data_IF_344349475532
#
_entry.id   IF_344349475532
#
_cell.length_a   1.000
_cell.length_b   1.000
_cell.length_c   1.000
_cell.angle_alpha   90.00
_cell.angle_beta   90.00
_cell.angle_gamma   90.00
#
_symmetry.space_group_name_H-M   'P 1'
#
loop_
_entity.id
_entity.type
_entity.pdbx_description
1 polymer ?
#
# COMPACT_ATOMS: atom_id res chain seq x y z
N UNK A 1 24.55 -83.85 2.37
CA UNK A 1 24.62 -82.49 1.65
C UNK A 1 23.86 -81.29 2.60
N UNK A 2 25.29 -80.40 3.01
CA UNK A 2 24.57 -79.44 3.88
C UNK A 2 23.98 -77.89 3.52
N UNK A 3 22.72 -78.07 3.34
CA UNK A 3 22.81 -76.21 3.08
C UNK A 3 22.38 -75.29 4.30
N UNK A 4 22.95 -74.59 5.06
CA UNK A 4 22.92 -73.60 5.97
C UNK A 4 22.01 -72.77 5.47
N UNK A 5 20.44 -72.23 6.08
CA UNK A 5 19.84 -71.34 5.95
C UNK A 5 20.47 -70.45 6.53
N UNK A 6 20.17 -69.53 6.19
CA UNK A 6 21.25 -67.72 6.49
C UNK A 6 19.99 -67.34 7.09
N UNK A 7 20.09 -67.18 8.91
CA UNK A 7 19.10 -65.74 9.88
C UNK A 7 18.99 -65.08 9.27
N UNK A 8 18.62 -64.12 8.25
CA UNK A 8 18.75 -62.91 8.34
C UNK A 8 17.83 -62.09 9.96
N UNK A 9 18.88 -61.57 10.67
CA UNK A 9 18.63 -60.45 12.26
C UNK A 9 18.04 -59.27 11.52
N UNK A 10 16.77 -58.64 11.49
CA UNK A 10 15.86 -56.96 11.13
C UNK A 10 16.42 -56.56 12.48
N UNK A 11 16.89 -55.30 12.18
CA UNK A 11 17.05 -54.55 13.28
C UNK A 11 16.36 -53.79 12.89
N UNK A 12 15.63 -53.32 14.25
CA UNK A 12 14.51 -52.35 14.12
C UNK A 12 15.28 -51.01 13.63
N UNK A 13 14.72 -50.49 12.73
CA UNK A 13 15.27 -48.67 12.61
C UNK A 13 14.05 -48.62 13.58
N UNK A 14 14.86 -47.52 14.28
CA UNK A 14 13.79 -46.51 14.98
C UNK A 14 13.87 -45.26 14.40
N UNK A 15 12.50 -45.24 14.04
CA UNK A 15 11.76 -44.24 12.88
C UNK A 15 11.30 -42.99 14.22
N UNK A 16 12.75 -42.02 14.50
CA UNK A 16 12.40 -40.76 15.13
C UNK A 16 11.93 -39.85 14.19
N UNK A 17 10.62 -40.14 14.55
CA UNK A 17 9.10 -39.10 14.58
C UNK A 17 9.89 -37.81 15.52
N UNK A 18 10.54 -36.95 14.13
CA UNK A 18 10.37 -35.32 14.59
C UNK A 18 9.13 -34.88 14.26
N UNK A 19 8.30 -35.00 15.23
CA UNK A 19 7.10 -34.07 15.61
C UNK A 19 7.32 -32.56 15.95
N UNK A 20 7.77 -31.87 14.23
CA UNK A 20 8.35 -30.60 14.48
C UNK A 20 7.00 -30.21 14.43
N UNK A 21 6.80 -29.10 15.50
CA UNK A 21 5.72 -28.79 15.64
C UNK A 21 5.81 -27.23 14.67
N UNK A 22 4.51 -27.62 13.09
CA UNK A 22 4.41 -26.67 12.48
C UNK A 22 3.64 -25.79 12.77
N UNK A 23 4.80 -24.84 13.77
CA UNK A 23 3.83 -23.19 13.63
C UNK A 23 3.35 -22.50 12.67
N UNK A 24 2.25 -23.42 12.48
CA UNK A 24 1.65 -21.71 11.28
C UNK A 24 1.30 -21.20 12.22
N UNK A 25 1.88 -20.12 12.18
CA UNK A 25 1.41 -19.05 12.47
C UNK A 25 0.82 -18.16 11.39
N UNK A 26 -0.38 -18.50 11.92
CA UNK A 26 -1.84 -17.91 11.72
C UNK A 26 -2.01 -16.72 12.02
N UNK A 27 -1.08 -15.49 11.60
CA UNK A 27 -1.11 -14.60 11.78
C UNK A 27 -1.98 -13.69 11.38
N UNK A 28 -3.55 -13.70 12.28
CA UNK A 28 -4.86 -12.58 11.69
C UNK A 28 -4.31 -11.68 10.61
N UNK A 29 -4.97 -12.05 9.75
CA UNK A 29 -4.66 -10.94 8.04
C UNK A 29 -4.05 -9.30 8.54
N UNK A 30 -3.01 -9.45 7.94
CA UNK A 30 -2.08 -8.75 9.02
C UNK A 30 -2.73 -7.13 8.90
N UNK A 31 -2.76 -6.47 9.75
CA UNK A 31 -3.35 -5.22 9.92
C UNK A 31 -2.71 -4.34 9.42
N UNK A 32 -3.04 -3.33 8.96
CA UNK A 32 -2.09 -2.34 8.15
C UNK A 32 -0.87 -1.56 8.99
N UNK A 33 -1.27 -2.18 9.93
CA UNK A 33 0.06 -1.32 11.03
C UNK A 33 0.87 -2.01 10.52
N UNK A 34 1.42 -3.35 10.43
CA UNK A 34 2.42 -4.31 9.59
C UNK A 34 3.34 -3.93 8.59
N UNK A 35 2.21 -3.36 7.75
CA UNK A 35 2.68 -2.91 6.55
C UNK A 35 3.21 -1.48 6.63
N UNK A 36 2.68 -0.76 7.28
CA UNK A 36 3.44 0.79 7.82
C UNK A 36 4.40 0.52 8.64
N UNK A 37 4.56 -0.29 9.43
CA UNK A 37 5.80 -0.56 10.52
C UNK A 37 7.11 -0.65 9.21
N UNK A 38 6.90 -1.54 8.23
CA UNK A 38 7.70 -1.96 7.04
C UNK A 38 8.07 0.12 6.41
N UNK A 39 7.16 0.71 6.49
CA UNK A 39 7.19 1.49 5.23
C UNK A 39 7.03 3.22 6.26
N UNK A 40 7.40 3.22 7.89
CA UNK A 40 7.04 3.94 8.36
C UNK A 40 6.68 5.37 8.03
N UNK A 41 8.15 5.63 6.68
CA UNK A 41 8.39 6.68 6.22
C UNK A 41 7.23 7.45 5.54
N UNK A 42 6.05 6.56 5.43
CA UNK A 42 4.96 6.80 4.22
C UNK A 42 4.14 7.81 5.60
N UNK A 43 3.74 7.65 6.86
CA UNK A 43 2.84 8.05 8.02
C UNK A 43 2.35 9.27 7.85
N UNK A 44 3.80 9.89 8.54
CA UNK A 44 3.84 11.36 8.90
C UNK A 44 3.67 12.45 7.41
N UNK A 45 4.17 11.94 6.22
CA UNK A 45 3.60 12.94 4.96
C UNK A 45 1.71 12.00 4.85
N UNK A 46 1.70 11.29 4.56
CA UNK A 46 0.51 10.91 5.10
C UNK A 46 -0.91 11.87 5.93
N UNK A 47 -0.39 12.24 6.83
CA UNK A 47 -0.74 13.20 7.60
C UNK A 47 -1.09 14.31 7.59
N UNK A 48 0.52 14.34 6.69
CA UNK A 48 0.60 16.24 6.55
C UNK A 48 -0.66 16.21 4.79
N UNK A 49 -0.47 15.21 4.12
CA UNK A 49 -1.39 15.72 2.52
C UNK A 49 -2.87 15.33 3.63
N UNK A 50 -3.30 14.87 4.88
CA UNK A 50 -4.71 15.10 4.91
C UNK A 50 -5.00 16.38 5.55
N UNK A 51 -4.17 17.42 6.56
CA UNK A 51 -4.53 18.76 6.58
C UNK A 51 -3.99 19.05 5.79
N UNK A 52 -3.48 19.48 4.92
CA UNK A 52 -2.79 20.19 3.37
C UNK A 52 -4.10 20.11 2.35
N UNK A 53 -4.70 18.90 2.35
CA UNK A 53 -5.38 18.74 1.17
C UNK A 53 -6.80 17.97 1.39
N UNK A 54 -6.97 17.67 2.58
CA UNK A 54 -8.14 17.14 3.21
C UNK A 54 -8.18 15.43 2.36
N UNK A 55 -6.99 14.90 1.87
CA UNK A 55 -7.31 13.59 1.35
C UNK A 55 -7.05 12.80 2.78
N UNK A 56 -8.44 11.76 2.89
CA UNK A 56 -8.02 10.57 3.79
C UNK A 56 -6.41 10.12 3.61
N UNK A 57 -6.21 9.60 5.08
CA UNK A 57 -4.67 8.73 5.23
C UNK A 57 -5.01 7.51 4.35
N UNK A 58 -5.90 6.68 4.80
CA UNK A 58 -5.93 5.93 4.39
C UNK A 58 -5.69 5.76 2.09
N UNK A 59 -6.55 6.21 1.58
CA UNK A 59 -6.29 7.10 0.27
C UNK A 59 -5.55 7.67 -0.03
N UNK A 60 -4.70 8.62 0.40
CA UNK A 60 -2.90 8.71 0.34
C UNK A 60 -2.64 7.13 0.19
N UNK A 61 -2.31 6.34 1.34
CA UNK A 61 -1.42 5.22 1.45
C UNK A 61 -1.72 4.22 0.26
N UNK A 62 -3.30 3.89 -0.08
CA UNK A 62 -3.70 2.89 -0.62
C UNK A 62 -3.25 3.04 -2.40
N UNK A 63 -3.00 4.67 -2.75
CA UNK A 63 -2.60 5.24 -4.32
C UNK A 63 -0.99 5.21 -4.23
N UNK A 64 -0.23 5.30 -3.01
CA UNK A 64 1.14 4.76 -3.21
C UNK A 64 1.67 3.57 -3.69
N UNK A 65 2.59 3.02 -4.45
CA UNK A 65 3.20 1.76 -4.84
C UNK A 65 4.14 1.39 -4.16
N UNK A 66 4.94 0.47 -3.58
CA UNK A 66 5.71 -0.31 -3.27
C UNK A 66 6.78 -0.05 -4.40
N UNK A 67 8.19 -0.02 -3.72
CA UNK A 67 8.98 -0.29 -4.98
C UNK A 67 9.03 -1.65 -5.10
N UNK A 68 9.25 -2.23 -6.65
CA UNK A 68 9.51 -3.62 -7.18
C UNK A 68 10.66 -3.91 -7.00
N UNK A 69 11.41 -3.28 -7.20
CA UNK A 69 13.29 -3.65 -6.97
C UNK A 69 13.67 -2.16 -6.69
N UNK A 70 14.98 -2.35 -6.03
CA UNK A 70 16.08 -1.32 -5.77
C UNK A 70 16.26 -0.16 -7.48
N UNK A 71 15.77 -0.88 -8.37
CA UNK A 71 16.02 -0.42 -9.50
C UNK A 71 14.92 0.69 -10.32
N UNK A 72 13.75 0.54 -9.77
CA UNK A 72 12.46 1.63 -9.76
C UNK A 72 12.12 1.48 -8.29
N UNK A 73 12.79 2.84 -7.70
CA UNK A 73 12.07 3.31 -6.63
C UNK A 73 11.35 3.64 -6.77
N UNK A 74 10.15 4.25 -7.57
CA UNK A 74 8.98 5.14 -7.63
C UNK A 74 7.71 4.82 -6.62
N UNK A 75 7.39 5.65 -5.67
CA UNK A 75 6.19 5.51 -4.67
C UNK A 75 4.86 5.85 -5.31
N UNK A 76 5.05 6.32 -6.55
CA UNK A 76 3.98 6.86 -7.48
C UNK A 76 4.53 6.92 -9.10
N UNK A 77 3.44 6.36 -10.25
CA UNK A 77 3.68 6.74 -11.19
C UNK A 77 2.68 7.36 -11.69
N UNK A 78 2.97 9.16 -11.70
CA UNK A 78 1.61 10.36 -12.31
C UNK A 78 1.91 10.12 -14.06
N UNK A 79 0.97 10.53 -14.70
CA UNK A 79 1.13 11.31 -16.28
C UNK A 79 2.22 12.13 -15.78
N UNK A 80 3.08 12.17 -17.06
CA UNK A 80 4.12 13.43 -16.92
C UNK A 80 3.07 15.09 -16.71
N UNK A 81 1.85 15.44 -17.37
CA UNK A 81 1.25 16.21 -17.42
C UNK A 81 1.32 16.99 -16.43
N UNK A 82 0.24 15.68 -15.68
CA UNK A 82 -0.25 15.70 -14.07
C UNK A 82 1.01 16.22 -12.69
N UNK A 83 2.10 15.47 -13.04
CA UNK A 83 3.02 15.77 -12.27
C UNK A 83 3.73 17.14 -12.34
N UNK A 84 4.10 17.68 -13.94
CA UNK A 84 4.46 18.96 -13.94
C UNK A 84 3.52 19.68 -13.55
N UNK A 85 2.27 19.68 -14.28
CA UNK A 85 1.41 20.68 -13.19
C UNK A 85 1.30 20.67 -11.70
N UNK A 86 1.04 19.89 -11.16
CA UNK A 86 1.47 19.41 -9.25
C UNK A 86 2.78 20.44 -9.04
N UNK A 87 4.07 19.94 -9.72
CA UNK A 87 5.46 20.68 -9.73
C UNK A 87 5.13 22.71 -10.04
N UNK A 88 4.44 22.31 -10.95
CA UNK A 88 4.07 24.40 -11.18
C UNK A 88 3.29 24.71 -10.09
N UNK A 89 1.98 24.28 -9.84
CA UNK A 89 1.20 24.43 -8.87
C UNK A 89 1.33 24.80 -7.50
N UNK A 90 2.29 23.66 -6.93
CA UNK A 90 2.81 23.84 -5.78
C UNK A 90 4.39 24.39 -5.31
N UNK A 91 4.58 24.84 -5.90
CA UNK A 91 6.03 25.54 -6.50
C UNK A 91 7.11 24.68 -6.20
N UNK A 92 6.77 23.21 -6.15
CA UNK A 92 7.56 21.88 -6.15
C UNK A 92 8.54 21.45 -7.19
N UNK A 93 9.95 21.93 -7.73
CA UNK A 93 10.42 21.93 -8.91
C UNK A 93 11.29 21.08 -8.99
N UNK A 94 11.46 20.67 -7.30
CA UNK A 94 13.06 19.85 -7.36
C UNK A 94 11.84 18.41 -6.98
N UNK A 95 10.99 18.29 -6.91
CA UNK A 95 9.75 16.79 -6.56
C UNK A 95 10.42 15.81 -7.24
N UNK A 96 10.71 14.72 -6.28
CA UNK A 96 10.66 13.23 -7.24
C UNK A 96 9.69 12.50 -6.40
N UNK A 97 9.33 11.39 -7.61
CA UNK A 97 8.22 10.44 -7.55
C UNK A 97 9.04 9.41 -6.83
N UNK A 98 10.20 9.34 -6.37
CA UNK A 98 10.83 7.92 -5.69
C UNK A 98 10.97 8.88 -4.20
N UNK A 99 10.76 9.77 -4.03
CA UNK A 99 10.66 10.23 -2.39
C UNK A 99 9.68 10.46 -1.95
N UNK A 100 9.38 9.32 -1.04
CA UNK A 100 8.11 8.80 -0.55
C UNK A 100 6.79 10.07 0.15
N UNK A 101 8.16 11.32 1.33
CA UNK A 101 7.33 12.52 1.49
C UNK A 101 6.75 13.23 -0.27
N UNK A 102 7.35 13.32 -1.44
CA UNK A 102 6.84 14.08 -2.33
C UNK A 102 5.58 13.10 -2.96
N UNK A 103 6.04 12.04 -3.51
CA UNK A 103 4.98 11.22 -3.60
C UNK A 103 3.58 10.87 -2.83
N UNK A 104 3.88 11.25 -1.58
CA UNK A 104 2.65 11.60 -0.86
C UNK A 104 2.01 13.05 -0.79
N UNK A 105 2.64 14.31 -0.80
CA UNK A 105 1.96 15.06 -1.39
C UNK A 105 1.51 15.46 -2.80
N UNK A 106 2.08 14.96 -3.92
CA UNK A 106 1.63 14.82 -4.99
C UNK A 106 -0.30 14.01 -4.59
N UNK A 107 -0.45 12.95 -4.04
CA UNK A 107 -1.24 12.07 -4.31
C UNK A 107 -2.52 13.13 -3.39
N UNK A 108 -2.07 13.52 -2.34
CA UNK A 108 -3.16 14.49 -1.76
C UNK A 108 -2.99 15.82 -2.54
N UNK A 109 -1.99 16.10 -3.28
CA UNK A 109 -2.55 17.46 -4.22
C UNK A 109 -3.51 17.16 -5.65
N UNK A 110 -3.29 16.20 -6.28
CA UNK A 110 -4.04 15.54 -7.35
C UNK A 110 -5.54 15.06 -6.79
N UNK A 111 -5.38 14.08 -5.35
CA UNK A 111 -7.02 13.94 -5.12
C UNK A 111 -7.74 14.96 -5.07
N UNK A 112 -7.57 15.67 -4.51
CA UNK A 112 -8.43 17.69 -4.20
C UNK A 112 -8.41 18.00 -5.33
N UNK A 113 -7.81 17.89 -6.51
CA UNK A 113 -8.00 17.87 -8.09
C UNK A 113 -9.56 16.92 -8.16
N UNK A 114 -9.02 16.11 -8.24
CA UNK A 114 -10.10 14.61 -8.48
C UNK A 114 -11.49 15.15 -7.73
N UNK A 115 -11.69 15.69 -6.57
CA UNK A 115 -12.52 16.25 -5.86
C UNK A 115 -13.24 17.60 -6.68
N UNK A 116 -12.80 18.44 -6.98
CA UNK A 116 -12.62 19.37 -7.82
C UNK A 116 -13.42 19.69 -8.63
N UNK A 117 -12.25 18.95 -9.93
CA UNK A 117 -12.50 18.99 -11.17
C UNK A 117 -13.62 17.62 -11.76
N UNK A 118 -13.78 16.39 -11.01
CA UNK A 118 -14.61 15.43 -11.51
C UNK A 118 -15.51 14.74 -10.45
N UNK A 119 -15.87 15.80 -9.15
CA UNK A 119 -16.72 15.37 -8.42
C UNK A 119 -16.49 14.12 -7.75
N UNK A 120 -15.22 13.68 -7.46
CA UNK A 120 -15.01 12.24 -7.21
C UNK A 120 -14.70 12.51 -5.61
N UNK A 121 -16.15 11.76 -4.74
CA UNK A 121 -15.58 11.74 -3.34
C UNK A 121 -14.83 11.26 -2.63
N UNK A 122 -14.53 11.71 -1.89
CA UNK A 122 -13.12 11.19 -1.25
C UNK A 122 -12.73 10.13 -0.52
N UNK A 123 -14.06 9.05 -0.45
CA UNK A 123 -14.16 7.81 -0.16
C UNK A 123 -14.31 7.15 -1.00
N UNK A 124 -14.43 7.45 -2.42
CA UNK A 124 -14.44 6.59 -3.79
C UNK A 124 -13.10 6.01 -4.54
N UNK A 125 -12.08 6.00 -3.32
CA UNK A 125 -10.82 5.38 -4.01
C UNK A 125 -10.39 4.92 -5.09
N UNK A 126 -10.92 4.01 -5.38
CA UNK A 126 -11.20 2.97 -7.07
C UNK A 126 -11.19 4.44 -7.99
N UNK A 127 -12.22 5.29 -7.39
CA UNK A 127 -12.49 6.62 -9.09
C UNK A 127 -11.38 7.23 -8.72
N UNK A 128 -10.34 7.52 -7.82
CA UNK A 128 -9.66 8.58 -7.66
C UNK A 128 -8.26 7.83 -8.22
N UNK A 129 -8.29 6.07 -8.11
CA UNK A 129 -7.30 5.44 -9.05
C UNK A 129 -7.01 5.83 -10.53
N UNK A 130 -8.53 5.41 -10.70
CA UNK A 130 -8.71 5.67 -12.08
C UNK A 130 -8.53 6.92 -12.55
N UNK A 131 -8.64 8.19 -12.42
CA UNK A 131 -7.84 9.57 -12.79
C UNK A 131 -7.10 9.58 -12.22
N UNK A 132 -6.12 9.14 -11.34
CA UNK A 132 -4.62 9.15 -11.01
C UNK A 132 -3.82 8.53 -12.59
N UNK A 133 -4.30 7.34 -13.21
CA UNK A 133 -4.17 6.19 -14.15
C UNK A 133 -4.39 7.29 -15.29
N UNK A 134 -5.72 7.50 -15.65
CA UNK A 134 -5.88 7.94 -17.02
C UNK A 134 -6.02 9.56 -17.16
N UNK A 135 -5.68 10.32 -16.10
CA UNK A 135 -5.97 12.00 -15.87
C UNK A 135 -7.07 12.81 -16.00
N UNK A 136 -7.56 13.44 -14.77
CA UNK A 136 -9.15 14.33 -14.74
C UNK A 136 -9.30 14.27 -15.90
N UNK A 137 -9.13 14.30 -17.56
CA UNK A 137 -10.14 14.13 -18.61
C UNK A 137 -10.26 13.17 -18.96
N UNK A 138 -9.20 12.22 -18.81
CA UNK A 138 -9.18 10.68 -19.35
C UNK A 138 -10.32 9.84 -18.30
N UNK A 139 -10.34 9.99 -17.16
CA UNK A 139 -11.00 10.11 -16.57
C UNK A 139 -12.63 10.08 -17.04
N UNK A 140 -13.39 10.72 -17.42
CA UNK A 140 -14.73 11.66 -17.64
C UNK A 140 -15.08 10.61 -18.98
N UNK A 141 -13.71 10.22 -19.86
CA UNK A 141 -14.35 9.36 -20.92
C UNK A 141 -13.97 7.79 -20.99
N UNK A 142 -14.00 7.47 -19.38
CA UNK A 142 -13.63 5.94 -19.05
C UNK A 142 -15.10 5.55 -19.22
N UNK A 143 -14.76 4.01 -20.19
CA UNK A 143 -15.63 2.89 -20.29
C UNK A 143 -15.69 1.77 -19.42
N UNK A 144 -16.03 1.52 -18.74
CA UNK A 144 -15.17 -0.08 -17.84
C UNK A 144 -15.59 -1.50 -17.97
N UNK A 145 -16.76 -1.05 -19.62
CA UNK A 145 -16.78 -2.39 -20.38
C UNK A 145 -15.95 -2.86 -21.19
N UNK A 146 -15.04 -1.37 -21.87
CA UNK A 146 -13.74 -1.41 -22.75
C UNK A 146 -12.53 -1.75 -22.09
N UNK A 147 -12.47 -1.33 -20.77
CA UNK A 147 -11.19 -1.46 -19.88
C UNK A 147 -11.50 -2.80 -18.58
N UNK A 148 -12.33 -3.80 -18.72
CA UNK A 148 -12.11 -4.58 -17.24
C UNK A 148 -11.03 -4.58 -16.49
N UNK A 149 -9.93 -4.59 -16.85
CA UNK A 149 -9.09 -4.60 -16.05
C UNK A 149 -8.63 -4.14 -15.57
N UNK A 150 -8.86 -2.48 -15.79
CA UNK A 150 -8.72 -1.39 -14.79
C UNK A 150 -9.72 -1.08 -14.01
N UNK A 151 -10.80 -1.38 -14.42
CA UNK A 151 -12.02 -1.50 -13.67
C UNK A 151 -11.78 -2.49 -12.12
N UNK A 152 -11.44 -3.83 -12.20
CA UNK A 152 -11.00 -4.39 -11.71
C UNK A 152 -10.11 -4.04 -10.48
N UNK A 153 -8.55 -3.47 -11.05
CA UNK A 153 -7.52 -2.66 -10.39
C UNK A 153 -8.38 -1.48 -9.47
N UNK A 154 -9.40 -0.54 -10.08
CA UNK A 154 -10.00 0.05 -9.48
C UNK A 154 -10.91 -0.37 -7.85
N UNK A 155 -11.45 -1.54 -8.77
CA UNK A 155 -11.89 -2.09 -7.45
C UNK A 155 -11.42 -2.57 -6.30
N UNK A 156 -10.03 -3.30 -6.60
CA UNK A 156 -9.41 -3.61 -5.33
C UNK A 156 -8.76 -2.59 -4.84
N UNK A 157 -8.49 -1.65 -5.25
CA UNK A 157 -8.13 -0.07 -4.40
C UNK A 157 -9.28 0.32 -3.72
N UNK A 158 -10.86 0.38 -4.16
CA UNK A 158 -11.57 0.25 -3.17
C UNK A 158 -11.72 -0.22 -2.32
N UNK A 159 -11.79 -1.67 -2.07
CA UNK A 159 -12.10 -2.37 -0.90
C UNK A 159 -10.78 -2.24 0.04
N UNK A 160 -9.87 -1.93 -0.55
CA UNK A 160 -8.57 -2.03 0.35
C UNK A 160 -8.54 -0.55 1.14
N UNK A 161 -8.96 0.38 0.62
CA UNK A 161 -8.86 1.42 0.73
C UNK A 161 -10.40 1.74 2.18
N UNK A 162 -11.34 1.18 2.18
CA UNK A 162 -12.23 0.72 3.06
C UNK A 162 -12.03 0.27 4.21
N UNK A 163 -10.85 -0.98 4.22
CA UNK A 163 -10.91 -2.04 5.07
C UNK A 163 -9.48 -1.05 5.84
N UNK A 164 -8.78 -0.54 5.27
CA UNK A 164 -7.58 0.15 5.74
C UNK A 164 -7.86 1.19 6.87
N UNK A 165 -9.13 2.02 5.97
CA UNK A 165 -9.67 3.45 6.63
C UNK A 165 -10.16 2.58 8.55
N UNK A 166 -10.93 1.61 8.44
CA UNK A 166 -10.83 0.83 9.44
C UNK A 166 -10.22 0.65 10.36
N UNK A 167 -8.81 0.12 9.67
CA UNK A 167 -7.74 -0.61 10.44
C UNK A 167 -6.32 0.76 11.19
N UNK A 168 -6.72 1.85 10.05
CA UNK A 168 -5.97 2.90 10.98
C UNK A 168 -6.04 3.38 12.07
N UNK A 169 -7.61 3.06 12.46
CA UNK A 169 -8.03 3.34 13.85
C UNK A 169 -7.44 2.95 15.07
N UNK A 170 -7.16 1.69 14.72
CA UNK A 170 -6.41 0.54 15.52
C UNK A 170 -4.80 0.67 15.82
N UNK A 171 -4.43 1.23 14.91
CA UNK A 171 -2.97 1.20 14.66
C UNK A 171 -2.26 2.40 15.43
N UNK A 172 -3.27 3.57 16.09
CA UNK A 172 -2.78 4.84 16.54
C UNK A 172 -1.81 4.71 17.83
N UNK A 173 -2.00 3.65 18.57
CA UNK A 173 -1.17 3.33 19.84
C UNK A 173 -0.01 2.89 19.81
N UNK A 174 -0.09 2.29 18.09
CA UNK A 174 1.70 1.76 18.09
C UNK A 174 2.69 2.91 17.78
N UNK A 175 2.27 3.86 16.98
CA UNK A 175 3.19 5.31 16.31
C UNK A 175 3.51 5.55 17.40
N UNK A 176 3.09 6.28 18.94
CA UNK A 176 3.29 6.92 19.69
C UNK A 176 4.48 6.32 20.73
N UNK A 177 5.10 5.00 20.40
CA UNK A 177 5.91 4.81 21.22
C UNK A 177 7.40 4.93 20.44
N UNK A 178 7.68 5.52 19.86
CA UNK A 178 9.10 5.41 18.55
C UNK A 178 9.49 6.89 18.78
N UNK A 179 10.46 7.38 18.78
CA UNK A 179 11.30 8.68 19.78
C UNK A 179 11.31 9.41 18.52
N UNK A 180 10.16 9.93 17.95
CA UNK A 180 10.04 11.13 16.91
C UNK A 180 8.97 11.88 17.24
N UNK A 181 7.85 11.70 17.84
CA UNK A 181 6.86 12.17 18.59
C UNK A 181 6.90 13.40 19.87
N UNK A 182 7.91 13.73 19.97
CA UNK A 182 8.29 15.41 20.97
C UNK A 182 8.45 16.18 20.62
N UNK A 183 7.94 16.08 19.13
CA UNK A 183 8.47 17.30 18.16
C UNK A 183 7.17 17.91 16.88
N UNK A 184 5.85 17.66 17.21
CA UNK A 184 4.87 18.30 16.84
C UNK A 184 3.55 17.48 17.20
N UNK A 185 2.58 18.75 17.96
CA UNK A 185 1.70 18.51 18.75
C UNK A 185 0.53 18.31 17.32
N UNK A 186 0.44 16.99 16.35
CA UNK A 186 -0.67 16.67 15.73
C UNK A 186 -1.96 16.10 16.09
N UNK A 187 -2.25 16.57 17.09
CA UNK A 187 -3.77 17.35 17.93
C UNK A 187 -3.25 18.33 18.31
#
# INVERSE_FOLDING_TARGET
MMILSKKVFFLPVIVLMLSGCFGSSTKPALLICEELDDNDEWVEPAVLAQQKYGTPISLSLVLLELPLSDLDKKHVRPRSADWDEYRIRSERWDASPQVPADAVDFIGWFTQQSVKRNNIAWQDAGEHYLALRLGHGGYHRFEADKYPELAQQAKGVELRAQRWSNELQACKGQWQGESWFNKLKLW
#
